data_IF_805781914032
#
_entry.id   IF_805781914032
#
_cell.length_a   1.000
_cell.length_b   1.000
_cell.length_c   1.000
_cell.angle_alpha   90.00
_cell.angle_beta   90.00
_cell.angle_gamma   90.00
#
_symmetry.space_group_name_H-M   'P 1'
#
loop_
_entity.id
_entity.type
_entity.pdbx_description
1 polymer ?
#
# COMPACT_ATOMS: atom_id res chain seq x y z
N UNK A 1 -13.14 4.24 13.88
CA UNK A 1 -11.70 4.16 13.83
C UNK A 1 -11.61 4.45 14.80
N UNK A 2 -10.29 3.38 15.76
CA UNK A 2 -10.11 3.35 17.23
C UNK A 2 -8.91 4.86 17.17
N UNK A 3 -8.50 5.05 16.24
CA UNK A 3 -7.48 5.84 16.53
C UNK A 3 -8.14 7.62 15.25
N UNK A 4 -7.33 8.64 15.50
CA UNK A 4 -7.66 9.74 14.50
C UNK A 4 -6.06 9.78 13.25
N UNK A 5 -7.43 10.21 11.77
CA UNK A 5 -6.37 10.59 10.84
C UNK A 5 -5.58 10.65 11.35
N UNK A 6 -4.96 11.86 11.91
CA UNK A 6 -4.00 12.76 12.18
C UNK A 6 -3.03 11.42 13.27
N UNK A 7 -3.43 10.38 14.03
CA UNK A 7 -2.84 9.64 15.01
C UNK A 7 -1.84 8.69 14.02
N UNK A 8 -2.79 8.00 13.41
CA UNK A 8 -2.80 7.04 11.96
C UNK A 8 -1.51 7.62 10.82
N UNK A 9 -1.79 8.58 10.30
CA UNK A 9 -0.49 8.54 9.35
C UNK A 9 0.50 9.39 10.00
N UNK A 10 0.60 9.45 11.51
CA UNK A 10 1.74 9.99 12.80
C UNK A 10 2.33 8.84 12.71
N UNK A 11 1.63 7.91 12.95
CA UNK A 11 2.55 6.06 13.35
C UNK A 11 2.94 6.06 11.88
N UNK A 12 2.41 5.83 10.97
CA UNK A 12 2.66 5.36 9.50
C UNK A 12 3.86 6.15 8.82
N UNK A 13 4.10 7.10 9.04
CA UNK A 13 4.89 7.88 9.09
C UNK A 13 6.04 7.71 9.90
N UNK A 14 6.38 7.17 11.13
CA UNK A 14 7.71 6.67 11.71
C UNK A 14 7.90 5.57 11.17
N UNK A 15 7.00 4.60 10.60
CA UNK A 15 6.98 3.24 10.09
C UNK A 15 7.85 3.68 8.62
N UNK A 16 7.75 4.24 7.95
CA UNK A 16 8.77 4.66 6.74
C UNK A 16 10.18 4.68 7.00
N UNK A 17 10.69 5.20 8.25
CA UNK A 17 12.11 5.71 8.43
C UNK A 17 13.03 4.06 8.25
N UNK A 18 14.18 4.61 7.78
CA UNK A 18 14.92 3.50 7.24
C UNK A 18 14.77 2.05 7.01
N UNK A 19 13.35 2.33 6.29
CA UNK A 19 12.72 1.29 5.36
C UNK A 19 12.94 1.38 3.52
N UNK A 20 12.43 0.35 3.28
CA UNK A 20 12.21 0.46 1.80
C UNK A 20 11.42 1.80 1.33
N UNK A 21 10.36 1.83 2.09
CA UNK A 21 8.92 2.92 1.59
C UNK A 21 10.20 3.99 1.96
N UNK A 22 11.07 4.60 2.94
CA UNK A 22 11.82 5.78 2.94
C UNK A 22 12.83 5.67 1.61
N UNK A 23 13.17 4.62 0.90
CA UNK A 23 14.36 4.58 -0.21
C UNK A 23 13.55 4.72 -1.51
N UNK A 24 12.09 4.56 -1.45
CA UNK A 24 10.89 4.60 -2.48
C UNK A 24 10.43 5.78 -2.47
N UNK A 25 10.33 6.67 -1.71
CA UNK A 25 10.22 7.85 -0.74
C UNK A 25 8.22 7.59 -0.94
N UNK A 26 7.60 6.72 -0.51
CA UNK A 26 6.61 6.55 -0.21
C UNK A 26 6.04 7.24 1.19
N UNK A 27 5.09 7.81 0.61
CA UNK A 27 3.98 8.96 2.01
C UNK A 27 2.51 8.30 2.27
N UNK A 28 2.36 7.76 3.16
CA UNK A 28 1.03 7.75 3.39
C UNK A 28 -0.05 8.97 3.23
N UNK A 29 -0.81 9.08 2.75
CA UNK A 29 -1.36 10.94 2.81
C UNK A 29 -3.02 10.76 3.53
N UNK A 30 -3.39 9.71 3.69
CA UNK A 30 -4.91 9.83 3.52
C UNK A 30 -5.36 8.32 3.94
N UNK A 31 -6.24 8.29 5.60
CA UNK A 31 -7.06 7.61 5.71
C UNK A 31 -8.72 7.46 6.16
N UNK A 32 -9.52 6.80 5.33
CA UNK A 32 -10.94 7.02 6.20
C UNK A 32 -11.82 5.57 6.02
N UNK A 33 -12.77 5.56 6.36
CA UNK A 33 -13.51 4.31 7.41
C UNK A 33 -12.76 3.25 6.54
N UNK A 34 -12.73 2.54 5.95
CA UNK A 34 -12.28 1.37 5.48
C UNK A 34 -11.55 1.36 3.97
N UNK A 35 -10.98 2.61 3.93
CA UNK A 35 -8.96 2.59 2.88
C UNK A 35 -8.11 3.46 3.52
N UNK A 36 -7.12 3.16 2.95
CA UNK A 36 -5.76 3.44 3.70
C UNK A 36 -5.04 3.97 2.46
N UNK A 37 -4.87 5.17 2.30
CA UNK A 37 -3.69 5.83 1.18
C UNK A 37 -2.88 6.49 0.93
N UNK A 38 -1.71 5.43 -0.02
CA UNK A 38 -0.47 6.24 0.34
C UNK A 38 0.03 6.32 -1.47
N UNK A 39 0.98 7.39 -1.63
CA UNK A 39 1.71 7.62 -2.86
C UNK A 39 2.84 7.35 -2.73
N UNK A 40 3.35 7.35 -4.21
CA UNK A 40 4.62 7.58 -4.89
C UNK A 40 5.02 7.97 -5.58
N UNK A 41 6.33 8.96 -5.74
CA UNK A 41 6.77 9.59 -6.97
C UNK A 41 7.39 9.06 -8.04
N UNK A 42 6.63 9.12 -9.40
CA UNK A 42 7.84 8.07 -10.66
C UNK A 42 8.70 8.95 -10.89
N UNK A 43 10.02 8.80 -10.65
CA UNK A 43 10.96 9.59 -11.06
C UNK A 43 11.93 7.96 -11.57
N UNK A 44 13.10 8.55 -12.08
CA UNK A 44 13.89 7.48 -12.87
C UNK A 44 14.71 6.45 -11.85
N UNK A 45 14.54 6.87 -10.72
CA UNK A 45 14.69 5.99 -9.41
C UNK A 45 13.65 4.60 -9.05
N UNK A 46 12.81 4.62 -10.03
CA UNK A 46 11.85 3.81 -9.97
C UNK A 46 10.98 3.78 -11.23
N UNK A 47 12.23 3.63 -12.44
CA UNK A 47 11.97 3.36 -14.07
C UNK A 47 12.41 1.82 -13.99
N UNK A 48 11.72 1.07 -15.17
CA UNK A 48 12.27 0.36 -15.79
C UNK A 48 13.37 0.95 -17.08
N UNK A 49 13.44 -0.15 -17.69
CA UNK A 49 14.76 0.53 -18.80
C UNK A 49 14.04 1.13 -19.94
N UNK A 50 13.03 0.81 -19.65
CA UNK A 50 12.34 1.80 -20.78
C UNK A 50 11.46 2.84 -20.51
N UNK A 51 11.93 3.96 -19.63
CA UNK A 51 11.77 4.79 -18.72
C UNK A 51 10.38 5.60 -18.20
N UNK A 52 9.90 4.03 -17.93
CA UNK A 52 8.05 4.02 -17.04
C UNK A 52 8.54 3.70 -16.08
N UNK A 53 7.10 3.83 -15.30
CA UNK A 53 7.40 2.89 -13.65
C UNK A 53 7.42 1.46 -13.51
N UNK A 54 8.36 1.11 -12.58
CA UNK A 54 8.66 -0.32 -12.89
C UNK A 54 7.33 -1.02 -12.18
N UNK A 55 7.18 -2.00 -12.26
CA UNK A 55 6.29 -2.62 -11.77
C UNK A 55 6.28 -3.44 -10.18
N UNK A 56 7.42 -3.80 -10.25
CA UNK A 56 8.07 -4.19 -8.49
C UNK A 56 7.99 -2.66 -7.99
N UNK A 57 7.84 -1.41 -8.32
CA UNK A 57 7.85 -0.51 -7.42
C UNK A 57 6.54 -0.54 -7.07
N UNK A 58 5.86 -0.41 -8.08
CA UNK A 58 3.93 -0.42 -7.61
C UNK A 58 3.55 -1.56 -7.14
N UNK A 59 4.59 -3.12 -6.98
CA UNK A 59 3.62 -3.89 -5.64
C UNK A 59 4.42 -3.57 -4.57
N UNK A 60 5.53 -2.93 -4.96
CA UNK A 60 6.36 -2.27 -3.60
C UNK A 60 5.61 -1.22 -2.75
N UNK A 61 5.02 -0.44 -3.36
CA UNK A 61 4.12 0.51 -2.83
C UNK A 61 2.84 -0.16 -2.50
N UNK A 62 1.90 -1.11 -2.95
CA UNK A 62 0.51 -1.82 -2.59
C UNK A 62 0.98 -2.41 -1.85
N UNK A 63 2.24 -3.74 -1.47
CA UNK A 63 2.13 -4.12 -0.20
C UNK A 63 2.20 -3.42 0.76
N UNK A 64 3.50 -2.26 1.04
CA UNK A 64 3.41 -1.62 2.37
C UNK A 64 2.09 -0.42 2.69
N UNK A 65 1.35 -0.32 1.66
CA UNK A 65 0.09 0.02 1.88
C UNK A 65 -0.84 -0.66 2.29
N UNK A 66 -1.07 -1.78 1.96
CA UNK A 66 -2.13 -3.06 2.48
C UNK A 66 -1.61 -3.50 3.29
N UNK A 67 -0.50 -3.77 3.70
CA UNK A 67 0.06 -4.36 5.25
C UNK A 67 -0.07 -3.81 6.60
N UNK A 68 0.29 -1.82 6.36
CA UNK A 68 -0.27 -1.09 6.95
C UNK A 68 -2.14 -0.71 7.55
N UNK A 69 -2.40 -1.01 6.39
CA UNK A 69 -4.35 -1.09 6.25
C UNK A 69 -4.12 -2.59 6.79
N UNK A 70 -4.03 -3.60 6.77
CA UNK A 70 -4.23 -4.38 7.56
C UNK A 70 -4.32 -4.59 9.17
N UNK A 71 -2.83 -4.02 9.54
CA UNK A 71 -2.59 -3.08 10.93
C UNK A 71 -3.25 -2.18 11.30
N UNK A 72 -4.06 -1.69 11.01
CA UNK A 72 -5.13 -0.51 11.06
C UNK A 72 -6.35 -0.82 11.18
N UNK A 73 -6.47 -1.70 10.18
CA UNK A 73 -8.33 -2.02 10.45
C UNK A 73 -8.83 -3.31 11.31
N UNK A 74 -7.43 -4.19 11.57
CA UNK A 74 -7.82 -5.37 12.00
C UNK A 74 -7.85 -5.17 13.83
N UNK A 75 -7.26 -4.42 14.24
CA UNK A 75 -6.80 -3.77 15.73
C UNK A 75 -5.59 -4.85 16.18
N UNK A 76 -4.85 -4.82 15.62
CA UNK A 76 -3.50 -5.99 15.48
C UNK A 76 -2.34 -6.08 16.67
N UNK A 77 -2.94 -5.18 17.91
CA UNK A 77 -2.09 -4.77 19.24
C UNK A 77 -1.93 -6.40 19.89
N UNK A 78 -2.42 -6.75 19.46
CA UNK A 78 -1.80 -8.66 20.32
C UNK A 78 -1.62 -9.51 19.45
N UNK A 79 -1.86 -9.16 17.81
CA UNK A 79 -1.40 -10.34 16.96
C UNK A 79 -0.08 -9.58 15.62
N UNK A 80 0.02 -10.50 15.01
CA UNK A 80 1.05 -10.58 13.96
C UNK A 80 0.81 -10.54 12.75
N UNK A 81 0.95 -9.74 11.75
CA UNK A 81 0.26 -9.85 10.14
C UNK A 81 1.24 -10.00 9.16
N UNK A 82 1.02 -10.89 8.10
CA UNK A 82 2.33 -10.61 7.46
C UNK A 82 1.24 -11.24 6.20
N UNK A 83 2.16 -10.54 4.91
CA UNK A 83 1.48 -10.88 3.74
C UNK A 83 2.19 -12.08 3.36
N UNK A 84 1.28 -12.82 2.74
CA UNK A 84 1.76 -13.94 2.15
C UNK A 84 1.10 -14.46 0.66
N UNK A 85 0.91 -13.80 0.27
CA UNK A 85 0.47 -13.57 -1.26
C UNK A 85 0.29 -11.96 -2.12
N UNK A 86 1.18 -11.77 -3.08
CA UNK A 86 1.07 -10.79 -4.01
C UNK A 86 0.58 -10.89 -5.16
N UNK A 87 -0.78 -10.02 -6.01
CA UNK A 87 -0.57 -10.79 -7.94
C UNK A 87 -1.04 -8.89 -8.00
N UNK A 88 -0.06 -8.75 -9.01
CA UNK A 88 -0.52 -7.44 -9.85
C UNK A 88 -0.94 -7.51 -10.92
N UNK A 89 -2.19 -6.64 -11.62
CA UNK A 89 -2.08 -6.37 -12.91
C UNK A 89 -1.75 -5.40 -13.55
N UNK A 90 -0.61 -5.05 -14.08
CA UNK A 90 -0.30 -3.84 -14.78
C UNK A 90 -1.21 -3.19 -16.06
N UNK A 91 -2.03 -2.22 -15.91
CA UNK A 91 -2.91 -1.69 -17.05
C UNK A 91 -2.46 -0.86 -17.85
N UNK A 92 -1.71 0.21 -17.24
CA UNK A 92 -1.22 1.50 -17.99
C UNK A 92 0.30 1.97 -17.21
N UNK A 93 0.82 2.52 -17.95
CA UNK A 93 2.36 3.15 -17.96
C UNK A 93 2.10 4.51 -17.61
N UNK A 94 3.11 5.12 -16.39
CA UNK A 94 3.13 6.37 -15.94
C UNK A 94 4.88 6.62 -15.81
N UNK A 95 5.35 8.08 -16.86
CA UNK A 95 6.27 8.32 -16.72
C UNK A 95 6.98 9.34 -15.49
N UNK A 96 5.79 10.04 -15.52
CA UNK A 96 6.53 11.33 -14.56
C UNK A 96 5.03 11.38 -13.10
N UNK A 97 5.48 12.45 -12.22
CA UNK A 97 4.36 12.46 -11.22
C UNK A 97 4.30 12.06 -10.52
N UNK A 98 2.85 11.31 -9.56
CA UNK A 98 2.67 10.56 -8.98
C UNK A 98 1.67 9.29 -9.26
N UNK A 99 1.70 8.29 -8.11
CA UNK A 99 0.73 7.24 -8.64
C UNK A 99 0.58 7.02 -7.01
N UNK A 100 -0.80 6.87 -6.52
CA UNK A 100 -1.68 6.57 -5.30
C UNK A 100 -2.05 5.05 -5.46
N UNK A 101 -1.87 4.64 -4.16
CA UNK A 101 -2.44 3.32 -3.70
C UNK A 101 -3.49 3.20 -2.92
N UNK A 102 -4.34 3.02 -3.30
CA UNK A 102 -5.99 2.58 -2.47
C UNK A 102 -5.93 1.41 -1.93
N UNK A 103 -5.58 0.86 -0.64
CA UNK A 103 -5.96 -0.16 -0.08
C UNK A 103 -7.56 -0.25 0.67
N UNK A 104 -8.08 -1.51 0.67
CA UNK A 104 -9.39 -1.74 0.57
C UNK A 104 -9.64 -2.99 1.32
N UNK A 105 -10.07 -3.54 2.82
CA UNK A 105 -10.21 -5.12 2.58
C UNK A 105 -11.77 -5.34 1.71
N UNK A 106 -11.21 -7.05 1.43
CA UNK A 106 -12.26 -7.26 0.25
C UNK A 106 -12.72 -8.35 0.80
N UNK A 107 -12.23 -9.32 2.13
CA UNK A 107 -12.26 -10.21 3.11
C UNK A 107 -11.41 -10.17 4.36
N UNK A 108 -12.42 -10.27 5.24
CA UNK A 108 -11.90 -10.49 6.71
C UNK A 108 -12.44 -11.40 7.68
N UNK A 109 -11.32 -12.28 7.09
CA UNK A 109 -11.56 -13.24 7.58
C UNK A 109 -10.70 -13.66 9.08
N UNK A 110 -11.06 -14.74 9.94
CA UNK A 110 -10.12 -14.58 11.57
C UNK A 110 -8.96 -14.79 11.33
N UNK A 111 -8.47 -15.60 10.49
CA UNK A 111 -6.70 -16.26 9.87
C UNK A 111 -6.14 -15.59 8.99
N UNK A 112 -6.37 -15.36 7.80
CA UNK A 112 -6.64 -14.97 6.70
C UNK A 112 -7.37 -13.38 6.18
N UNK A 113 -6.60 -12.69 5.32
CA UNK A 113 -7.18 -11.51 4.92
C UNK A 113 -6.79 -11.26 3.57
N UNK A 114 -7.87 -10.77 2.92
CA UNK A 114 -7.79 -10.70 1.34
C UNK A 114 -8.19 -8.79 0.93
N UNK A 115 -6.83 -8.10 0.53
CA UNK A 115 -7.09 -6.37 0.23
C UNK A 115 -6.95 -6.67 -1.32
N UNK A 116 -7.76 -5.91 -1.46
CA UNK A 116 -7.65 -4.77 -3.05
C UNK A 116 -6.79 -4.02 -2.76
N UNK A 117 -5.52 -3.97 -3.57
CA UNK A 117 -5.16 -1.87 -3.80
C UNK A 117 -4.95 -1.61 -5.18
N UNK A 118 -5.87 -0.25 -5.55
CA UNK A 118 -6.29 0.02 -6.42
C UNK A 118 -5.24 1.05 -6.42
N UNK A 119 -4.07 1.46 -7.70
CA UNK A 119 -2.82 2.13 -7.83
C UNK A 119 -3.24 3.31 -8.96
N UNK A 120 -3.67 4.37 -8.62
CA UNK A 120 -3.92 5.58 -9.78
C UNK A 120 -3.21 6.13 -10.10
N UNK A 121 -3.13 6.76 -11.25
CA UNK A 121 -2.20 8.24 -11.62
C UNK A 121 -3.21 9.80 -10.72
N UNK A 122 -1.98 10.78 -11.36
CA UNK A 122 -2.64 11.93 -10.95
C UNK A 122 -4.40 12.09 -11.62
N UNK A 123 -4.78 11.42 -12.79
CA UNK A 123 -5.88 11.72 -12.93
C UNK A 123 -7.13 10.70 -12.92
N UNK A 124 -6.62 9.86 -11.50
CA UNK A 124 -7.50 9.18 -11.13
C UNK A 124 -7.54 7.99 -12.45
N UNK A 125 -6.50 7.49 -13.09
CA UNK A 125 -6.86 6.61 -13.62
C UNK A 125 -6.03 5.60 -13.43
N UNK A 126 -6.84 4.23 -13.66
CA UNK A 126 -5.82 2.79 -12.90
C UNK A 126 -4.67 2.51 -13.39
N UNK A 127 -3.36 2.34 -12.91
CA UNK A 127 -2.52 1.89 -13.61
C UNK A 127 -1.85 0.37 -12.95
N UNK A 128 -2.88 -0.15 -11.66
CA UNK A 128 -2.36 -1.29 -11.85
C UNK A 128 -3.34 -1.66 -10.25
N UNK A 129 -4.14 -2.99 -10.61
CA UNK A 129 -5.09 -3.42 -9.48
C UNK A 129 -3.77 -4.68 -9.41
N UNK A 130 -3.74 -4.42 -7.84
CA UNK A 130 -3.37 -5.54 -7.21
C UNK A 130 -4.16 -6.38 -6.07
N UNK A 131 -4.11 -7.64 -5.45
CA UNK A 131 -4.35 -8.31 -4.31
C UNK A 131 -3.32 -8.79 -3.67
N UNK A 132 -3.71 -8.36 -2.17
CA UNK A 132 -2.62 -9.26 -1.36
C UNK A 132 -3.48 -10.02 0.24
N UNK A 133 -2.92 -10.92 0.21
CA UNK A 133 -3.26 -12.33 0.53
C UNK A 133 -2.48 -11.81 2.23
N UNK A 134 -3.13 -11.43 3.57
CA UNK A 134 -2.32 -11.68 4.61
C UNK A 134 -2.79 -12.74 5.09
N UNK A 135 -1.79 -13.13 6.42
CA UNK A 135 -2.12 -13.94 7.56
C UNK A 135 -1.81 -13.32 8.89
N UNK A 136 -2.98 -13.78 9.39
CA UNK A 136 -2.38 -13.86 11.21
C UNK A 136 -2.02 -14.40 12.24
N UNK A 137 -1.65 -14.27 12.55
CA UNK A 137 -0.22 -15.37 13.80
C UNK A 137 -0.50 -14.87 14.91
N UNK A 138 -1.29 -15.57 15.89
CA UNK A 138 -1.37 -15.53 17.41
C UNK A 138 0.20 -15.40 18.10
N UNK A 139 0.33 -15.02 19.17
CA UNK A 139 1.85 -14.76 19.96
C UNK A 139 1.63 -15.82 20.59
#
# INVERSE_FOLDING_TARGET
MKYTKEEVLAGCKKMCQNTLMETLEIEFIDVTEDTLIAKMPVTPKVHQPDGVLHGGASVALAESVGSAAAFIFMDAEKVSIRGIEIAANHVKSVREGFVYAHAKVLHQGRTTQLWQIKIVNENDQLVSLVKLTTLTLEN
#
